data_IF_423612610477
#
_entry.id   IF_423612610477
#
_cell.length_a   1.000
_cell.length_b   1.000
_cell.length_c   1.000
_cell.angle_alpha   90.00
_cell.angle_beta   90.00
_cell.angle_gamma   90.00
#
_symmetry.space_group_name_H-M   'P 1'
#
loop_
_entity.id
_entity.type
_entity.pdbx_description
1 polymer ?
#
# COMPACT_ATOMS: atom_id res chain seq x y z
N UNK A 1 -16.80 -31.28 4.01
CA UNK A 1 -16.14 -29.68 4.14
C UNK A 1 -14.81 -29.11 4.29
N UNK A 2 -14.27 -30.05 2.94
CA UNK A 2 -12.63 -29.83 2.10
C UNK A 2 -12.91 -29.20 1.31
N UNK A 3 -14.15 -28.47 0.32
CA UNK A 3 -14.19 -27.89 -0.99
C UNK A 3 -13.40 -26.78 -0.87
N UNK A 4 -13.74 -25.45 0.17
CA UNK A 4 -14.16 -24.45 0.38
C UNK A 4 -12.25 -23.83 0.37
N UNK A 5 -11.38 -24.74 0.46
CA UNK A 5 -10.00 -24.08 0.78
C UNK A 5 -9.05 -23.65 -0.87
N UNK A 6 -9.35 -24.31 -1.79
CA UNK A 6 -9.28 -24.42 -3.29
C UNK A 6 -9.39 -23.43 -4.31
N UNK A 7 -10.83 -22.39 -3.59
CA UNK A 7 -10.96 -20.98 -4.33
C UNK A 7 -10.67 -19.79 -3.90
N UNK A 8 -9.65 -19.53 -3.20
CA UNK A 8 -9.44 -18.46 -2.73
C UNK A 8 -7.94 -17.94 -3.75
N UNK A 9 -7.46 -18.79 -3.83
CA UNK A 9 -5.61 -18.47 -4.29
C UNK A 9 -5.93 -17.74 -5.50
N UNK A 10 -5.16 -16.63 -5.50
CA UNK A 10 -4.70 -15.69 -6.82
C UNK A 10 -4.30 -16.69 -8.00
N UNK A 11 -4.64 -16.23 -8.93
CA UNK A 11 -4.19 -16.81 -10.16
C UNK A 11 -2.67 -16.81 -11.41
N UNK A 12 -2.28 -17.00 -11.47
CA UNK A 12 -0.46 -16.51 -11.95
C UNK A 12 -1.16 -15.80 -12.62
N UNK A 13 -1.86 -15.47 -13.56
CA UNK A 13 -2.45 -14.45 -14.60
C UNK A 13 -3.02 -13.06 -14.13
N UNK A 14 -4.18 -13.20 -12.90
CA UNK A 14 -4.08 -12.38 -12.35
C UNK A 14 -2.97 -11.44 -11.24
N UNK A 15 -2.27 -12.47 -10.74
CA UNK A 15 -0.83 -11.85 -10.18
C UNK A 15 0.06 -10.56 -11.37
N UNK A 16 0.15 -10.98 -12.12
CA UNK A 16 0.89 -10.80 -13.53
C UNK A 16 0.31 -9.48 -13.80
N UNK A 17 -0.67 -9.44 -14.38
CA UNK A 17 -1.52 -8.44 -14.71
C UNK A 17 -1.70 -7.47 -13.77
N UNK A 18 -1.78 -8.26 -12.10
CA UNK A 18 -1.91 -6.59 -11.81
C UNK A 18 -0.42 -6.19 -11.20
N UNK A 19 0.47 -6.75 -11.07
CA UNK A 19 2.11 -6.55 -11.04
C UNK A 19 2.31 -5.58 -12.09
N UNK A 20 1.78 -5.80 -12.94
CA UNK A 20 2.20 -4.99 -13.95
C UNK A 20 1.10 -3.62 -13.99
N UNK A 21 0.18 -3.55 -13.98
CA UNK A 21 -1.19 -2.63 -13.58
C UNK A 21 0.18 -1.92 -12.42
N UNK A 22 0.50 -2.52 -11.47
CA UNK A 22 1.36 -1.70 -10.36
C UNK A 22 2.29 -1.53 -10.92
N UNK A 23 3.16 -1.47 -11.50
CA UNK A 23 4.43 -0.66 -11.93
C UNK A 23 3.77 -0.14 -13.11
N UNK A 24 2.88 0.21 -14.05
CA UNK A 24 2.63 0.83 -14.39
C UNK A 24 2.07 2.64 -13.66
N UNK A 25 1.16 2.56 -12.71
CA UNK A 25 0.54 3.22 -12.26
C UNK A 25 1.56 4.03 -11.17
N UNK A 26 2.40 3.59 -10.30
CA UNK A 26 3.79 3.78 -9.63
C UNK A 26 4.37 4.86 -10.42
N UNK A 27 5.04 4.11 -12.01
CA UNK A 27 5.98 5.14 -12.44
C UNK A 27 4.88 6.42 -13.02
N UNK A 28 3.55 6.46 -13.58
CA UNK A 28 2.66 7.96 -13.14
C UNK A 28 1.33 7.44 -11.91
N UNK A 29 1.82 8.54 -10.93
CA UNK A 29 1.14 8.63 -9.79
C UNK A 29 -0.07 8.55 -9.96
N UNK A 30 -0.77 7.34 -10.49
CA UNK A 30 -2.07 7.68 -10.32
C UNK A 30 -2.95 6.33 -9.77
N UNK A 31 -2.37 7.00 -8.24
CA UNK A 31 -3.30 6.08 -7.30
C UNK A 31 -3.37 4.16 -7.22
N UNK A 32 -2.12 3.46 -7.05
CA UNK A 32 -1.55 2.24 -7.92
C UNK A 32 -3.00 1.54 -6.92
N UNK A 33 -3.21 1.62 -5.47
CA UNK A 33 -4.05 0.69 -4.80
C UNK A 33 -5.64 1.02 -5.22
N UNK A 34 -6.22 2.10 -5.97
CA UNK A 34 -7.37 2.63 -6.62
C UNK A 34 -7.41 1.51 -7.00
N UNK A 35 -6.31 1.28 -8.28
CA UNK A 35 -6.37 0.38 -9.31
C UNK A 35 -6.16 -0.80 -9.45
N UNK A 36 -5.64 -1.33 -8.07
CA UNK A 36 -5.84 -3.43 -7.68
C UNK A 36 -7.11 -2.89 -6.96
N UNK A 37 -7.88 -2.11 -6.71
CA UNK A 37 -9.43 -2.27 -6.22
C UNK A 37 -10.30 -2.71 -6.60
N UNK A 38 -10.13 -1.83 -7.87
CA UNK A 38 -11.35 -1.55 -9.06
C UNK A 38 -11.32 -2.72 -10.12
N UNK A 39 -9.82 -2.98 -10.68
CA UNK A 39 -9.74 -3.77 -11.92
C UNK A 39 -10.36 -5.14 -11.40
N UNK A 40 -10.15 -5.74 -10.09
CA UNK A 40 -10.60 -6.86 -10.26
C UNK A 40 -12.63 -7.06 -9.87
N UNK A 41 -12.74 -5.90 -9.78
CA UNK A 41 -14.59 -5.74 -9.66
C UNK A 41 -14.96 -6.12 -11.02
N UNK A 42 -14.10 -5.14 -12.09
CA UNK A 42 -14.18 -4.71 -13.12
C UNK A 42 -14.45 -6.00 -14.07
N UNK A 43 -13.56 -6.89 -13.81
CA UNK A 43 -13.29 -8.13 -14.78
C UNK A 43 -14.32 -9.45 -13.67
N UNK A 44 -14.41 -8.81 -13.09
CA UNK A 44 -15.13 -10.31 -12.16
C UNK A 44 -14.61 -11.19 -11.49
N UNK A 45 -13.61 -10.71 -10.87
CA UNK A 45 -12.81 -11.50 -10.56
C UNK A 45 -12.85 -11.94 -8.93
N UNK A 46 -14.36 -12.73 -8.85
CA UNK A 46 -14.57 -12.29 -7.03
C UNK A 46 -14.01 -13.21 -6.44
N UNK A 47 -13.05 -13.97 -6.66
CA UNK A 47 -12.22 -14.53 -5.72
C UNK A 47 -11.02 -13.77 -4.89
N UNK A 48 -10.54 -12.50 -6.02
CA UNK A 48 -10.06 -11.29 -5.04
C UNK A 48 -10.88 -10.30 -4.75
N UNK A 49 -11.82 -9.99 -4.93
CA UNK A 49 -13.04 -9.40 -3.79
C UNK A 49 -13.48 -9.65 -3.06
N UNK A 50 -13.34 -11.25 -3.00
CA UNK A 50 -13.65 -12.36 -1.45
C UNK A 50 -12.11 -11.75 -0.67
N UNK A 51 -11.36 -11.68 -1.44
CA UNK A 51 -9.88 -11.57 -0.54
C UNK A 51 -9.79 -10.04 -0.08
N UNK A 52 -10.43 -8.98 -0.79
CA UNK A 52 -10.14 -7.69 0.01
C UNK A 52 -11.26 -7.30 0.80
N UNK A 53 -12.38 -8.22 1.12
CA UNK A 53 -13.59 -7.91 1.90
C UNK A 53 -13.15 -8.36 3.13
N UNK A 54 -12.19 -9.62 3.37
CA UNK A 54 -11.37 -10.18 4.83
C UNK A 54 -10.71 -9.53 5.23
N UNK A 55 -10.78 -9.48 7.01
CA UNK A 55 -10.15 -8.53 7.76
C UNK A 55 -8.64 -8.84 7.97
N UNK A 56 -8.69 -10.41 7.61
CA UNK A 56 -6.83 -10.96 8.01
C UNK A 56 -6.77 -11.55 6.72
N UNK A 57 -6.69 -10.60 5.28
CA UNK A 57 -6.80 -11.55 3.91
C UNK A 57 -4.99 -11.21 4.07
N UNK A 58 -5.01 -12.28 2.74
CA UNK A 58 -3.24 -12.51 2.22
C UNK A 58 -3.16 -11.50 1.01
N UNK A 59 -4.30 -10.65 1.19
CA UNK A 59 -4.66 -9.62 0.12
C UNK A 59 -3.57 -8.73 0.27
N UNK A 60 -3.49 -8.16 1.12
CA UNK A 60 -2.84 -6.70 2.02
C UNK A 60 -1.56 -7.15 2.31
N UNK A 61 -1.15 -8.32 2.20
CA UNK A 61 0.66 -8.63 2.17
C UNK A 61 1.06 -9.02 0.92
N UNK A 62 -0.17 -9.47 -0.38
CA UNK A 62 0.52 -9.40 -1.83
C UNK A 62 0.33 -8.01 -2.26
N UNK A 63 -0.49 -6.80 -1.83
CA UNK A 63 -0.21 -5.55 -2.12
C UNK A 63 1.38 -4.78 -1.50
N UNK A 64 1.35 -5.24 -0.12
CA UNK A 64 2.39 -4.23 -0.20
C UNK A 64 3.61 -4.98 -0.74
N UNK A 65 3.43 -6.69 -0.64
CA UNK A 65 5.06 -7.11 -1.70
C UNK A 65 4.92 -6.85 -3.12
N UNK A 66 3.84 -5.83 -3.83
CA UNK A 66 3.81 -5.33 -5.37
C UNK A 66 4.45 -3.97 -4.94
N UNK A 67 4.21 -3.31 -4.14
CA UNK A 67 4.59 -1.73 -4.08
C UNK A 67 6.25 -1.98 -3.45
N UNK A 68 6.80 -3.27 -2.77
CA UNK A 68 7.79 -3.38 -2.51
C UNK A 68 8.55 -3.57 -3.74
N UNK A 69 8.30 -4.78 -4.70
CA UNK A 69 8.39 -5.23 -5.98
C UNK A 69 8.60 -3.82 -7.31
N UNK A 70 8.10 -2.93 -6.88
CA UNK A 70 8.11 -1.95 -7.63
C UNK A 70 8.94 -1.07 -7.12
N UNK A 71 9.10 -0.54 -5.93
CA UNK A 71 10.07 -0.02 -5.37
C UNK A 71 12.00 -0.55 -5.41
N UNK A 72 12.04 -1.39 -5.07
CA UNK A 72 13.15 -2.16 -5.58
C UNK A 72 13.41 -2.02 -7.23
N UNK A 73 12.23 -2.43 -8.08
CA UNK A 73 12.55 -1.88 -9.38
C UNK A 73 13.34 -0.42 -9.86
N UNK A 74 12.36 0.38 -9.54
CA UNK A 74 12.71 2.01 -9.48
C UNK A 74 14.35 2.00 -8.71
N UNK A 75 14.43 1.77 -7.58
CA UNK A 75 15.66 1.91 -6.86
C UNK A 75 16.71 1.50 -8.01
N UNK A 76 16.69 -0.02 -8.86
CA UNK A 76 17.67 -0.47 -9.40
C UNK A 76 17.77 0.39 -10.76
N UNK A 77 16.55 0.95 -11.11
CA UNK A 77 16.46 1.37 -12.39
C UNK A 77 17.19 2.79 -12.46
N UNK A 78 16.84 3.46 -11.34
CA UNK A 78 17.32 5.10 -11.24
C UNK A 78 18.97 4.70 -10.00
N UNK A 79 19.52 4.00 -10.05
CA UNK A 79 20.19 3.27 -8.82
C UNK A 79 21.79 4.65 -9.29
N UNK A 80 21.67 5.40 -10.33
CA UNK A 80 22.81 6.43 -10.61
C UNK A 80 22.25 7.45 -9.68
N UNK A 81 20.93 8.03 -10.21
CA UNK A 81 20.35 9.06 -9.96
C UNK A 81 20.08 9.19 -8.70
N UNK A 82 19.93 8.31 -7.43
CA UNK A 82 20.21 8.24 -6.07
C UNK A 82 21.60 8.01 -5.42
N UNK A 83 22.61 7.52 -6.31
CA UNK A 83 24.18 7.76 -5.36
C UNK A 83 24.26 9.36 -5.66
N UNK A 84 24.08 9.91 -7.01
CA UNK A 84 24.15 11.38 -7.06
C UNK A 84 23.28 12.13 -6.01
N UNK A 85 22.40 11.48 -5.90
CA UNK A 85 21.36 12.66 -4.89
C UNK A 85 22.10 12.24 -3.46
N UNK A 86 22.45 11.26 -2.79
CA UNK A 86 23.23 10.83 -2.15
C UNK A 86 24.83 11.76 -1.81
N UNK A 87 25.25 11.25 -2.62
CA UNK A 87 26.63 12.00 -3.09
C UNK A 87 26.04 13.73 -2.88
N UNK A 88 26.02 14.28 -3.31
CA UNK A 88 25.38 15.70 -2.87
C UNK A 88 24.41 16.14 -1.70
N UNK A 89 23.77 15.16 -1.01
CA UNK A 89 23.44 15.39 0.09
C UNK A 89 24.83 15.73 1.03
N UNK A 90 25.21 15.12 1.25
CA UNK A 90 26.76 14.68 1.75
C UNK A 90 27.83 15.52 1.39
N UNK A 91 27.99 15.98 0.45
CA UNK A 91 28.67 17.43 -0.32
C UNK A 91 28.35 18.57 0.66
N UNK A 92 26.68 18.68 0.64
CA UNK A 92 26.03 20.12 1.49
C UNK A 92 26.56 20.02 3.05
N UNK A 93 26.33 19.38 3.32
CA UNK A 93 26.98 18.74 4.72
C UNK A 93 27.80 19.24 5.20
N UNK A 94 29.31 18.86 4.37
CA UNK A 94 30.23 19.33 4.67
C UNK A 94 30.47 20.73 3.73
N UNK A 95 30.32 20.89 3.26
CA UNK A 95 30.50 22.37 2.60
C UNK A 95 29.47 23.70 3.30
N UNK A 96 28.40 23.02 4.08
CA UNK A 96 27.14 24.16 4.23
C UNK A 96 26.64 24.90 3.37
N UNK A 97 26.65 24.09 2.20
CA UNK A 97 25.94 25.35 1.03
C UNK A 97 25.64 24.56 -0.15
N UNK A 98 24.17 25.16 -0.47
CA UNK A 98 23.90 24.29 -1.56
C UNK A 98 23.76 25.16 -2.95
N UNK A 99 25.02 24.51 -3.70
CA UNK A 99 25.16 25.60 -4.87
C UNK A 99 24.13 24.49 -6.29
N UNK A 100 24.21 23.46 -6.44
CA UNK A 100 23.93 23.00 -7.32
C UNK A 100 22.29 22.28 -7.17
N UNK A 101 22.05 22.25 -8.14
CA UNK A 101 20.20 21.84 -8.61
C UNK A 101 19.62 20.35 -7.63
N UNK A 102 20.97 19.33 -7.91
CA UNK A 102 20.99 18.34 -7.47
C UNK A 102 21.19 18.17 -5.59
N UNK A 103 21.44 19.11 -5.14
CA UNK A 103 21.54 19.65 -3.82
C UNK A 103 20.48 20.33 -3.23
N UNK A 104 19.97 21.23 -4.25
CA UNK A 104 18.95 21.41 -3.90
C UNK A 104 17.91 20.20 -3.29
N UNK A 105 17.60 19.49 -4.66
CA UNK A 105 16.58 18.51 -4.92
C UNK A 105 16.63 17.29 -3.71
N UNK A 106 17.74 16.56 -3.54
CA UNK A 106 18.32 16.14 -2.16
C UNK A 106 17.54 16.57 -0.98
N UNK A 107 17.83 18.16 -0.78
CA UNK A 107 17.10 18.63 0.25
C UNK A 107 15.40 19.17 0.52
N UNK A 108 15.12 19.26 -0.72
CA UNK A 108 13.81 19.42 -1.41
C UNK A 108 12.96 17.72 -0.63
N UNK A 109 13.60 16.63 -1.15
CA UNK A 109 13.39 15.52 -0.74
C UNK A 109 13.06 15.24 0.83
N UNK A 110 14.06 15.38 1.30
CA UNK A 110 14.41 15.10 2.97
C UNK A 110 13.14 16.59 3.30
N UNK A 111 13.17 17.33 3.57
CA UNK A 111 11.96 18.55 3.78
C UNK A 111 10.86 18.07 3.73
N UNK A 112 10.60 17.93 2.45
CA UNK A 112 8.96 17.12 2.18
C UNK A 112 8.76 15.97 2.80
N UNK A 113 9.19 14.99 3.10
CA UNK A 113 8.78 13.83 3.76
C UNK A 113 9.15 14.12 5.05
N UNK A 114 10.06 14.72 5.97
CA UNK A 114 9.53 14.87 7.31
C UNK A 114 7.81 15.09 7.64
N UNK A 115 7.48 15.83 7.36
CA UNK A 115 6.19 16.45 7.23
C UNK A 115 5.27 15.33 6.92
N UNK A 116 5.50 14.51 6.27
CA UNK A 116 4.42 13.58 5.74
C UNK A 116 4.53 12.16 6.41
N UNK A 117 5.86 11.84 6.76
CA UNK A 117 6.03 11.30 8.11
C UNK A 117 5.48 11.48 9.24
N UNK A 118 5.72 12.59 9.74
CA UNK A 118 5.08 13.26 11.08
C UNK A 118 3.65 13.17 11.17
N UNK A 119 3.19 13.40 9.84
CA UNK A 119 1.21 13.26 10.24
C UNK A 119 1.08 11.76 9.91
N UNK A 120 2.19 10.91 9.23
CA UNK A 120 2.04 9.67 9.03
C UNK A 120 1.23 8.94 9.92
N UNK A 121 2.62 9.28 10.99
CA UNK A 121 2.85 8.33 12.55
C UNK A 121 1.52 9.01 13.28
N UNK A 122 1.34 10.34 13.29
CA UNK A 122 0.70 10.46 14.44
C UNK A 122 -0.99 10.22 14.10
N UNK A 123 -1.41 10.33 12.77
CA UNK A 123 -2.51 9.92 12.25
C UNK A 123 -2.95 8.24 12.34
N UNK A 124 -1.75 7.13 12.35
CA UNK A 124 -1.63 6.10 12.80
C UNK A 124 -1.77 5.89 14.49
N UNK A 125 -1.70 6.46 14.91
CA UNK A 125 -1.73 6.63 16.55
C UNK A 125 -3.30 7.00 16.97
N UNK A 126 -3.85 8.06 16.19
CA UNK A 126 -4.96 8.15 16.68
C UNK A 126 -6.39 7.42 16.06
N UNK A 127 -5.63 6.87 15.41
CA UNK A 127 -6.96 5.56 14.36
C UNK A 127 -7.16 4.20 15.34
N UNK A 128 -5.91 3.85 15.87
CA UNK A 128 -5.86 2.78 16.96
C UNK A 128 -6.66 2.77 18.03
N UNK A 129 -6.62 4.33 18.57
CA UNK A 129 -7.74 4.12 20.03
C UNK A 129 -9.09 5.05 19.73
N UNK A 130 -9.63 4.66 18.05
CA UNK A 130 -11.03 5.17 17.94
C UNK A 130 -11.55 4.11 16.81
N UNK A 131 -11.25 2.85 17.13
CA UNK A 131 -12.07 2.09 16.81
C UNK A 131 -13.37 1.62 18.06
N UNK A 132 -14.83 2.09 17.88
CA UNK A 132 -15.35 1.24 18.46
C UNK A 132 -15.99 0.00 18.37
N UNK A 133 -16.07 -0.88 19.17
CA UNK A 133 -16.57 -2.22 18.90
C UNK A 133 -17.53 -1.99 18.99
N UNK A 134 -18.45 -2.21 17.67
CA UNK A 134 -19.87 -2.47 17.51
C UNK A 134 -19.65 -4.19 17.74
N UNK A 135 -20.10 -4.07 18.93
CA UNK A 135 -20.41 -5.68 19.85
C UNK A 135 -22.31 -5.24 19.11
N UNK A 136 -22.57 -6.33 18.06
CA UNK A 136 -23.81 -6.45 17.39
C UNK A 136 -25.10 -6.35 18.74
N UNK A 137 -26.43 -5.46 18.58
CA UNK A 137 -27.15 -5.97 19.85
C UNK A 137 -27.54 -7.30 19.87
N UNK A 138 -27.26 -7.84 21.02
CA UNK A 138 -27.88 -9.11 21.03
C UNK A 138 -29.39 -8.98 21.35
N UNK A 139 -29.70 -9.92 19.94
CA UNK A 139 -31.59 -9.79 19.72
C UNK A 139 -32.05 -11.14 20.56
N UNK A 140 -32.75 -10.57 21.73
CA UNK A 140 -33.43 -11.21 22.63
C UNK A 140 -34.43 -11.42 22.16
N UNK A 141 -34.51 -12.79 21.36
CA UNK A 141 -35.32 -13.70 20.61
C UNK A 141 -35.69 -14.06 21.92
N UNK A 142 -36.68 -13.76 22.89
CA UNK A 142 -37.22 -14.37 23.78
C UNK A 142 -38.21 -15.62 23.04
N UNK A 143 -38.06 -16.29 23.26
CA UNK A 143 -38.97 -18.17 22.96
C UNK A 143 -40.12 -17.70 23.92
N UNK A 144 -41.19 -16.92 22.74
CA UNK A 144 -42.22 -17.13 23.51
C UNK A 144 -43.33 -17.79 22.87
N UNK A 145 -43.89 -19.10 23.13
CA UNK A 145 -44.60 -19.92 22.07
C UNK A 145 -44.81 -21.15 23.05
N UNK A 146 -45.45 -21.01 23.88
CA UNK A 146 -46.57 -22.95 24.23
C UNK A 146 -47.73 -22.18 24.54
N UNK A 147 -48.78 -22.73 23.71
CA UNK A 147 -49.92 -23.10 23.88
C UNK A 147 -50.69 -23.30 22.72
#
# INVERSE_FOLDING_TARGET
>A
MLITAAQSLITYGQAIVLGVLQGVTELFPISSLGHTVIFPNLFGWDNIVAWQSQAESPWLAFVVMLHVGSAVGLLIYFWRTWVEVVVAFFATLRKRKVETSTERLAWLIIVATIPVGILGVRSSTRSAWRWPSHSPPRSSWSSTGSS
#
